data_IF_570851996595
#
_entry.id   IF_570851996595
#
_cell.length_a   1.000
_cell.length_b   1.000
_cell.length_c   1.000
_cell.angle_alpha   90.00
_cell.angle_beta   90.00
_cell.angle_gamma   90.00
#
_symmetry.space_group_name_H-M   'P 1'
#
loop_
_entity.id
_entity.type
_entity.pdbx_description
1 polymer ?
#
# COMPACT_ATOMS: atom_id res chain seq x y z
N UNK A 1 -123.36 79.99 63.02
CA UNK A 1 -123.46 78.94 63.39
C UNK A 1 -122.24 77.76 62.70
N UNK A 2 -121.99 77.63 61.57
CA UNK A 2 -121.09 77.49 60.14
C UNK A 2 -119.49 77.53 60.97
N UNK A 3 -119.09 79.01 61.21
CA UNK A 3 -117.70 79.46 61.35
C UNK A 3 -117.24 78.87 62.62
N UNK A 4 -118.36 78.54 63.63
CA UNK A 4 -118.00 78.06 65.02
C UNK A 4 -117.73 76.68 64.87
N UNK A 5 -118.28 75.50 64.41
CA UNK A 5 -118.61 74.39 63.81
C UNK A 5 -117.29 74.50 63.17
N UNK A 6 -116.53 74.94 62.37
CA UNK A 6 -115.42 75.02 61.19
C UNK A 6 -113.84 75.20 61.90
N UNK A 7 -113.96 76.15 63.48
CA UNK A 7 -112.91 76.82 64.58
C UNK A 7 -112.71 75.30 65.49
N UNK A 8 -114.16 74.95 65.89
CA UNK A 8 -113.89 73.19 66.33
C UNK A 8 -113.27 72.27 66.12
N UNK A 9 -113.47 71.84 64.68
CA UNK A 9 -113.01 71.03 63.61
C UNK A 9 -111.21 71.30 63.49
N UNK A 10 -110.85 72.70 62.97
CA UNK A 10 -109.98 73.08 62.84
C UNK A 10 -108.80 73.00 64.03
N UNK A 11 -109.76 73.08 65.24
CA UNK A 11 -109.19 72.85 66.75
C UNK A 11 -108.72 71.32 66.76
N UNK A 12 -109.77 70.80 66.91
CA UNK A 12 -109.29 69.32 67.00
C UNK A 12 -108.45 68.53 65.79
N UNK A 13 -108.30 69.02 64.80
CA UNK A 13 -107.57 68.78 63.63
C UNK A 13 -106.28 69.62 64.01
N UNK A 14 -106.04 70.61 64.64
CA UNK A 14 -104.01 71.02 65.00
C UNK A 14 -104.28 70.11 66.32
N UNK A 15 -105.23 69.31 66.92
CA UNK A 15 -104.26 69.04 68.21
C UNK A 15 -103.96 67.32 68.36
N UNK A 16 -105.04 66.71 67.06
CA UNK A 16 -104.94 65.60 66.61
C UNK A 16 -103.55 65.72 65.49
N UNK A 17 -103.02 66.93 65.02
CA UNK A 17 -101.34 67.01 64.44
C UNK A 17 -100.61 67.47 65.29
N UNK A 18 -100.88 68.23 66.61
CA UNK A 18 -99.37 67.77 67.95
C UNK A 18 -99.66 67.01 68.36
N UNK A 19 -100.36 65.87 68.69
CA UNK A 19 -100.23 64.86 69.26
C UNK A 19 -99.67 63.69 68.85
N UNK A 20 -99.82 63.73 66.73
CA UNK A 20 -99.35 63.09 65.85
C UNK A 20 -97.66 63.41 65.55
N UNK A 21 -97.37 64.41 65.97
CA UNK A 21 -95.85 65.47 65.74
C UNK A 21 -95.09 64.37 67.13
N UNK A 22 -95.96 64.98 68.21
CA UNK A 22 -94.94 64.07 69.09
C UNK A 22 -94.94 62.91 69.22
N UNK A 23 -95.28 61.92 68.39
CA UNK A 23 -95.35 60.26 68.14
C UNK A 23 -94.67 60.40 67.39
N UNK A 24 -94.22 61.13 66.39
CA UNK A 24 -93.55 61.28 64.97
C UNK A 24 -91.86 61.16 65.58
N UNK A 25 -92.05 62.30 66.32
CA UNK A 25 -90.54 62.80 67.37
C UNK A 25 -89.97 61.71 67.60
N UNK A 26 -91.08 61.20 68.96
CA UNK A 26 -90.51 59.82 69.59
C UNK A 26 -89.75 58.69 68.70
N UNK A 27 -90.67 58.38 67.86
CA UNK A 27 -90.23 57.46 66.89
C UNK A 27 -88.81 57.64 65.78
N UNK A 28 -88.89 58.78 65.31
CA UNK A 28 -87.27 59.23 64.76
C UNK A 28 -86.51 58.91 65.58
N UNK A 29 -86.40 60.34 67.20
CA UNK A 29 -85.60 59.58 67.67
C UNK A 29 -84.87 58.49 68.41
N UNK A 30 -85.83 57.56 68.96
CA UNK A 30 -85.64 55.84 68.31
C UNK A 30 -84.84 55.81 67.40
N UNK A 31 -85.59 55.56 66.40
CA UNK A 31 -84.51 55.29 65.10
C UNK A 31 -83.40 55.44 64.71
N UNK A 32 -83.28 57.10 65.16
CA UNK A 32 -81.84 57.68 65.31
C UNK A 32 -80.88 56.72 66.23
N UNK A 33 -81.81 56.12 67.35
CA UNK A 33 -80.63 55.59 67.91
C UNK A 33 -80.19 54.54 67.75
N UNK A 34 -81.47 53.51 67.46
CA UNK A 34 -81.50 52.13 66.43
C UNK A 34 -80.43 51.89 65.46
N UNK A 35 -80.44 53.22 64.81
CA UNK A 35 -79.35 53.41 63.51
C UNK A 35 -77.94 53.91 64.05
N UNK A 36 -77.76 54.68 65.02
CA UNK A 36 -76.26 54.85 65.67
C UNK A 36 -75.67 53.90 66.34
N UNK A 37 -76.48 53.05 66.95
CA UNK A 37 -76.07 51.30 67.62
C UNK A 37 -75.31 50.48 66.34
N UNK A 38 -76.62 50.67 64.95
CA UNK A 38 -76.28 49.45 64.21
C UNK A 38 -75.19 49.54 63.17
N UNK A 39 -75.01 51.33 63.07
CA UNK A 39 -73.71 52.01 62.64
C UNK A 39 -72.13 51.39 63.07
N UNK A 40 -72.63 51.77 64.75
CA UNK A 40 -71.22 51.77 65.32
C UNK A 40 -71.28 50.00 65.81
N UNK A 41 -71.86 49.52 65.55
CA UNK A 41 -71.53 47.85 65.28
C UNK A 41 -71.14 47.26 64.67
N UNK A 42 -71.35 47.84 63.02
CA UNK A 42 -70.78 47.76 61.80
C UNK A 42 -69.39 48.21 61.58
N UNK A 43 -69.47 49.36 62.04
CA UNK A 43 -67.53 49.53 62.09
C UNK A 43 -67.01 49.12 62.54
N UNK A 44 -67.50 48.48 64.16
CA UNK A 44 -66.62 47.66 64.82
C UNK A 44 -66.39 46.41 64.33
N UNK A 45 -67.85 45.27 63.82
CA UNK A 45 -67.42 44.35 62.85
C UNK A 45 -66.26 44.68 61.43
N UNK A 46 -66.19 45.84 60.87
CA UNK A 46 -65.56 45.94 59.56
C UNK A 46 -63.57 46.25 60.21
N UNK A 47 -63.60 46.77 61.63
CA UNK A 47 -62.61 46.72 62.42
C UNK A 47 -61.58 45.51 62.08
N UNK A 48 -62.87 45.07 62.97
CA UNK A 48 -62.28 43.42 63.45
C UNK A 48 -62.23 42.31 62.57
N UNK A 49 -62.77 42.70 61.20
CA UNK A 49 -62.14 41.95 59.55
C UNK A 49 -61.50 42.29 59.29
N UNK A 50 -61.28 43.75 59.18
CA UNK A 50 -59.84 44.61 58.93
C UNK A 50 -58.57 43.64 59.68
N UNK A 51 -58.46 43.41 60.91
CA UNK A 51 -57.36 42.98 61.60
C UNK A 51 -57.37 41.34 61.08
N UNK A 52 -58.48 40.83 61.29
CA UNK A 52 -58.23 39.21 60.55
C UNK A 52 -57.54 38.88 59.04
N UNK A 53 -57.76 40.29 58.27
CA UNK A 53 -57.18 40.11 56.49
C UNK A 53 -56.16 40.38 56.89
N UNK A 54 -55.65 41.05 57.89
CA UNK A 54 -54.23 41.48 57.61
C UNK A 54 -53.35 40.31 58.57
N UNK A 55 -53.92 39.86 59.54
CA UNK A 55 -52.55 38.41 60.15
C UNK A 55 -52.90 37.57 58.50
N UNK A 56 -54.23 37.27 58.37
CA UNK A 56 -54.34 36.55 56.66
C UNK A 56 -53.48 36.89 55.92
N UNK A 57 -52.71 37.65 55.86
CA UNK A 57 -51.95 38.21 54.56
C UNK A 57 -50.96 37.87 54.89
N UNK A 58 -50.36 38.26 56.27
CA UNK A 58 -49.08 37.91 57.23
C UNK A 58 -48.38 36.26 57.18
N UNK A 59 -49.87 35.57 57.80
CA UNK A 59 -49.65 34.31 57.59
C UNK A 59 -49.77 33.86 55.61
N UNK A 60 -50.09 34.20 54.93
CA UNK A 60 -50.05 33.78 53.76
C UNK A 60 -48.33 34.22 53.09
N UNK A 61 -47.45 35.36 53.33
CA UNK A 61 -46.69 35.51 53.28
C UNK A 61 -45.48 34.78 53.89
N UNK A 62 -45.66 34.16 54.91
CA UNK A 62 -44.88 33.15 55.91
C UNK A 62 -45.00 32.15 55.20
N UNK A 63 -46.55 31.81 54.71
CA UNK A 63 -46.56 30.44 53.94
C UNK A 63 -45.73 30.54 52.81
N UNK A 64 -45.88 31.45 51.98
CA UNK A 64 -45.31 31.67 50.73
C UNK A 64 -43.33 31.81 50.72
N UNK A 65 -43.48 32.08 51.73
CA UNK A 65 -41.42 32.48 51.96
C UNK A 65 -40.84 30.73 52.37
N UNK A 66 -41.84 29.85 53.07
CA UNK A 66 -41.11 28.74 53.81
C UNK A 66 -41.72 27.70 52.66
N UNK A 67 -42.57 28.04 51.93
CA UNK A 67 -42.69 27.09 50.54
C UNK A 67 -41.57 26.80 49.74
N UNK A 68 -40.97 28.39 48.85
CA UNK A 68 -40.22 29.14 48.14
C UNK A 68 -38.69 28.58 48.97
N UNK A 69 -38.63 28.25 50.29
CA UNK A 69 -36.91 28.06 50.40
C UNK A 69 -36.97 26.41 50.58
N UNK A 70 -38.61 25.63 50.71
CA UNK A 70 -38.31 23.96 50.97
C UNK A 70 -38.17 23.47 49.23
N UNK A 71 -38.92 24.61 48.03
CA UNK A 71 -38.65 24.13 47.07
C UNK A 71 -37.66 24.39 46.66
N UNK A 72 -36.56 25.38 46.90
CA UNK A 72 -35.10 25.53 46.20
C UNK A 72 -34.36 24.31 46.92
N UNK A 73 -34.20 24.05 48.18
CA UNK A 73 -33.93 22.48 48.91
C UNK A 73 -34.12 21.43 48.14
N UNK A 74 -35.40 21.20 47.75
CA UNK A 74 -35.46 20.60 46.65
C UNK A 74 -34.96 20.14 45.70
N UNK A 75 -35.02 21.25 44.85
CA UNK A 75 -34.43 21.48 43.50
C UNK A 75 -32.64 21.32 43.58
N UNK A 76 -32.65 22.10 44.72
CA UNK A 76 -30.56 21.82 44.77
C UNK A 76 -30.26 19.97 45.37
N UNK A 77 -31.09 19.72 46.00
CA UNK A 77 -31.49 18.16 46.72
C UNK A 77 -31.24 17.54 45.25
N UNK A 78 -32.50 17.71 44.56
CA UNK A 78 -32.20 16.84 42.85
C UNK A 78 -31.46 17.02 42.29
N UNK A 79 -30.50 18.25 41.73
CA UNK A 79 -29.52 18.96 41.17
C UNK A 79 -28.30 17.63 41.84
N UNK A 80 -28.02 17.76 43.05
CA UNK A 80 -26.36 17.32 43.37
C UNK A 80 -26.98 15.91 43.35
N UNK A 81 -27.93 14.98 43.62
CA UNK A 81 -28.42 13.44 43.48
C UNK A 81 -27.71 13.36 41.84
N UNK A 82 -28.36 14.18 40.59
CA UNK A 82 -28.08 13.85 39.77
C UNK A 82 -26.71 13.75 39.05
N UNK A 83 -25.39 14.82 40.05
CA UNK A 83 -24.81 14.93 39.82
C UNK A 83 -24.21 13.47 40.29
N UNK A 84 -24.39 13.18 41.21
CA UNK A 84 -23.69 11.73 42.13
C UNK A 84 -24.31 10.38 40.88
N UNK A 85 -25.25 10.41 40.82
CA UNK A 85 -25.25 9.51 39.11
C UNK A 85 -24.47 9.36 38.15
N UNK A 86 -24.66 10.59 37.95
CA UNK A 86 -23.43 11.19 36.51
C UNK A 86 -21.94 10.36 37.08
N UNK A 87 -21.65 11.23 38.27
CA UNK A 87 -20.36 10.58 38.46
C UNK A 87 -20.22 8.99 38.77
N UNK A 88 -21.06 8.76 39.48
CA UNK A 88 -21.25 6.99 39.44
C UNK A 88 -21.20 6.62 38.12
N UNK A 89 -22.19 6.61 37.20
CA UNK A 89 -22.11 6.00 35.88
C UNK A 89 -20.60 6.23 35.27
N UNK A 90 -20.00 7.25 35.24
CA UNK A 90 -19.07 8.16 34.75
C UNK A 90 -17.61 7.02 35.03
N UNK A 91 -17.56 6.69 36.71
CA UNK A 91 -16.42 6.18 37.17
C UNK A 91 -17.02 4.63 36.46
N UNK A 92 -18.23 3.64 36.13
CA UNK A 92 -18.09 2.82 35.91
C UNK A 92 -17.85 2.51 34.44
N UNK A 93 -17.99 3.64 33.57
CA UNK A 93 -17.58 3.59 31.90
C UNK A 93 -16.03 3.40 31.51
N UNK A 94 -15.79 4.71 32.32
CA UNK A 94 -14.30 4.56 31.92
C UNK A 94 -12.54 4.32 32.94
N UNK A 95 -14.02 4.09 34.38
CA UNK A 95 -12.63 2.73 34.93
C UNK A 95 -12.65 1.65 35.15
N UNK A 96 -14.11 1.60 35.00
CA UNK A 96 -14.93 0.20 35.78
C UNK A 96 -14.62 -0.45 36.98
N UNK A 97 -15.13 0.21 38.01
CA UNK A 97 -14.59 0.53 39.08
C UNK A 97 -15.72 0.94 40.04
N UNK A 98 -16.32 0.37 40.73
CA UNK A 98 -17.66 0.59 41.83
C UNK A 98 -17.23 2.62 42.31
N UNK A 99 -18.21 2.74 43.10
CA UNK A 99 -18.14 3.77 43.14
C UNK A 99 -17.71 4.12 44.73
N UNK A 100 -18.09 3.15 45.38
CA UNK A 100 -17.68 2.85 47.14
C UNK A 100 -15.72 2.14 46.35
N UNK A 101 -16.09 1.10 45.74
CA UNK A 101 -14.31 1.24 45.76
C UNK A 101 -13.55 2.10 45.43
N UNK A 102 -13.88 2.69 44.60
CA UNK A 102 -12.99 4.27 44.44
C UNK A 102 -12.74 5.41 45.16
N UNK A 103 -13.42 4.94 46.45
CA UNK A 103 -13.63 5.93 47.38
C UNK A 103 -13.02 5.74 48.72
N UNK A 104 -13.11 4.02 48.74
CA UNK A 104 -11.87 3.27 49.43
C UNK A 104 -10.86 3.07 49.18
N UNK A 105 -10.41 2.96 47.83
CA UNK A 105 -9.12 2.89 47.53
C UNK A 105 -8.18 3.98 47.18
N UNK A 106 -8.98 4.98 46.47
CA UNK A 106 -8.23 5.97 45.90
C UNK A 106 -8.88 7.41 46.64
N UNK A 107 -9.61 7.16 47.38
CA UNK A 107 -10.31 8.57 48.50
C UNK A 107 -9.30 9.79 48.74
N UNK A 108 -9.38 10.81 48.92
CA UNK A 108 -8.59 11.92 49.55
C UNK A 108 -7.73 11.38 50.93
N UNK A 109 -8.47 10.47 51.77
CA UNK A 109 -7.99 9.55 52.62
C UNK A 109 -6.95 8.82 52.43
N UNK A 110 -6.94 8.39 51.81
CA UNK A 110 -5.71 7.29 51.15
C UNK A 110 -4.88 8.01 50.42
N UNK A 111 -3.20 6.74 50.90
CA UNK A 111 -2.34 7.77 50.03
C UNK A 111 -1.76 7.51 48.95
N UNK A 112 -1.17 8.35 48.00
CA UNK A 112 -1.05 8.11 46.52
C UNK A 112 -0.18 7.44 46.26
N UNK A 113 -0.40 6.12 45.28
CA UNK A 113 0.84 5.34 44.93
C UNK A 113 1.52 5.96 44.22
N UNK A 114 2.94 5.63 44.49
CA UNK A 114 4.16 6.44 43.74
C UNK A 114 3.55 6.26 42.11
N UNK A 115 4.59 6.94 41.17
CA UNK A 115 4.44 7.01 40.00
C UNK A 115 4.70 5.80 39.53
N UNK A 116 4.33 4.94 38.64
CA UNK A 116 5.21 3.40 37.98
C UNK A 116 6.44 4.59 37.47
N UNK A 117 7.43 4.49 37.84
CA UNK A 117 8.85 4.70 36.99
C UNK A 117 8.88 4.68 35.75
N UNK A 118 8.71 5.68 34.58
CA UNK A 118 9.16 5.62 33.28
C UNK A 118 9.83 4.98 33.27
N UNK A 119 10.01 3.73 32.81
CA UNK A 119 11.12 2.72 32.28
C UNK A 119 11.75 3.44 30.82
N UNK A 120 12.41 4.48 31.25
CA UNK A 120 13.63 5.34 29.89
C UNK A 120 13.69 6.72 30.95
N UNK A 121 13.84 7.00 32.19
CA UNK A 121 14.46 8.06 32.51
C UNK A 121 15.53 7.60 32.97
N UNK A 122 16.73 7.89 32.88
CA UNK A 122 17.74 7.62 33.12
C UNK A 122 17.99 8.56 34.60
N UNK A 123 18.38 8.71 35.43
CA UNK A 123 18.74 9.21 36.91
C UNK A 123 19.98 10.19 36.11
N UNK A 124 20.28 11.32 35.90
CA UNK A 124 21.05 11.72 35.52
C UNK A 124 22.65 11.71 36.64
N UNK A 125 23.60 10.56 36.22
CA UNK A 125 24.52 10.32 37.02
C UNK A 125 25.53 11.39 37.69
N UNK A 126 25.88 11.41 38.82
CA UNK A 126 27.10 12.08 39.74
C UNK A 126 27.15 12.33 40.79
N UNK A 127 27.03 11.40 42.50
CA UNK A 127 28.10 11.59 43.19
C UNK A 127 28.03 10.09 43.78
N UNK A 128 29.51 9.56 43.77
CA UNK A 128 30.22 8.64 44.15
C UNK A 128 29.84 8.67 45.71
N UNK A 129 30.14 7.62 46.94
CA UNK A 129 30.07 7.27 48.53
C UNK A 129 29.53 6.35 48.84
N UNK A 130 30.45 5.41 49.04
CA UNK A 130 29.93 3.74 49.60
C UNK A 130 28.78 3.75 51.09
N UNK A 131 27.99 2.86 51.25
CA UNK A 131 28.11 2.68 52.82
C UNK A 131 26.13 1.76 52.51
N UNK A 132 26.79 0.58 53.14
CA UNK A 132 25.16 -0.21 53.38
C UNK A 132 24.29 0.40 53.69
N UNK A 133 23.06 0.42 53.07
CA UNK A 133 21.46 -0.20 53.92
C UNK A 133 20.81 -0.65 52.60
N UNK A 134 20.14 -1.17 52.74
CA UNK A 134 18.93 -2.22 52.26
C UNK A 134 17.52 -0.50 52.18
N UNK A 135 16.66 -0.43 51.24
CA UNK A 135 15.80 -0.18 50.80
C UNK A 135 15.51 1.09 51.37
N UNK A 136 15.45 2.21 50.15
CA UNK A 136 14.41 3.08 50.50
C UNK A 136 15.02 3.83 49.51
N UNK A 137 14.70 4.03 47.79
CA UNK A 137 14.54 5.43 47.05
C UNK A 137 13.38 6.43 47.54
N UNK A 138 13.45 7.42 47.77
CA UNK A 138 12.64 8.64 48.15
C UNK A 138 11.20 8.96 47.39
N UNK A 139 11.48 8.10 46.44
CA UNK A 139 10.40 8.29 45.04
C UNK A 139 9.18 7.29 45.30
N UNK A 140 9.42 6.41 45.97
CA UNK A 140 8.53 5.07 45.97
C UNK A 140 7.54 5.11 47.42
N UNK A 141 7.22 6.57 47.94
CA UNK A 141 6.95 6.00 49.08
C UNK A 141 5.37 6.64 48.91
N UNK A 142 4.46 6.04 49.38
CA UNK A 142 3.13 6.78 49.45
C UNK A 142 2.98 7.96 49.91
N UNK A 143 2.57 9.15 48.50
CA UNK A 143 2.22 10.66 49.26
C UNK A 143 1.19 11.00 50.12
N UNK A 144 0.75 11.70 50.55
CA UNK A 144 -1.04 12.24 51.16
C UNK A 144 -1.29 12.75 50.03
N UNK A 145 -2.64 12.83 49.86
CA UNK A 145 -3.79 13.15 48.06
C UNK A 145 -3.68 14.89 48.86
N UNK A 146 -2.45 15.22 47.77
CA UNK A 146 -2.95 17.42 47.17
C UNK A 146 -3.81 16.90 46.28
N UNK A 147 -4.92 17.67 46.39
CA UNK A 147 -5.69 17.73 44.57
C UNK A 147 -5.20 18.63 43.67
N UNK A 148 -4.29 19.37 44.05
CA UNK A 148 -3.96 20.55 42.83
C UNK A 148 -2.44 19.87 42.34
N UNK A 149 -1.74 18.85 42.75
CA UNK A 149 -0.76 17.55 42.45
C UNK A 149 -1.42 16.83 41.12
N UNK A 150 -2.45 16.16 42.15
CA UNK A 150 -3.43 15.12 41.39
C UNK A 150 -3.81 15.32 39.92
N UNK A 151 -4.37 17.07 39.85
CA UNK A 151 -5.07 17.14 38.48
C UNK A 151 -4.04 17.66 37.55
N UNK A 152 -2.72 17.95 38.35
CA UNK A 152 -1.69 18.19 37.73
C UNK A 152 -0.60 17.04 37.08
N UNK A 153 -0.73 15.58 37.52
CA UNK A 153 -0.15 14.20 37.67
C UNK A 153 -1.55 13.94 36.36
N UNK A 154 -2.40 13.98 36.60
CA UNK A 154 -3.84 13.73 35.44
C UNK A 154 -3.64 14.09 34.10
N UNK A 155 -3.78 15.56 34.41
CA UNK A 155 -3.17 16.44 32.83
C UNK A 155 -1.88 15.85 32.47
N UNK A 156 -0.61 15.47 33.04
CA UNK A 156 0.32 15.04 32.78
C UNK A 156 0.32 13.39 31.66
N UNK A 157 -0.65 12.43 32.46
CA UNK A 157 -0.60 11.27 31.78
C UNK A 157 -1.65 11.57 30.79
N UNK A 158 -2.66 12.27 30.63
CA UNK A 158 -3.69 12.08 29.61
C UNK A 158 -2.90 13.10 28.81
N UNK A 159 -2.36 13.80 28.29
CA UNK A 159 -1.07 14.13 27.36
C UNK A 159 -0.17 13.20 27.21
N UNK A 160 0.31 12.17 27.99
CA UNK A 160 1.19 11.33 27.34
C UNK A 160 0.24 10.31 26.59
N UNK A 161 -1.01 9.48 27.10
CA UNK A 161 -2.09 8.91 26.58
C UNK A 161 -2.27 9.07 25.13
N UNK A 162 -2.88 10.55 25.29
CA UNK A 162 -2.47 11.10 23.58
C UNK A 162 -1.59 10.84 22.73
N UNK A 163 -0.70 11.53 23.26
CA UNK A 163 0.46 10.95 22.65
C UNK A 163 0.85 9.60 21.58
N UNK A 164 0.65 8.46 22.62
CA UNK A 164 0.75 7.29 22.22
C UNK A 164 -0.64 6.79 20.71
N UNK A 165 -1.33 8.20 20.24
CA UNK A 165 -2.43 8.19 19.38
C UNK A 165 -3.51 6.89 19.54
N UNK A 166 -4.09 6.15 18.60
CA UNK A 166 -4.85 5.06 18.43
C UNK A 166 -4.31 3.97 18.11
N UNK A 167 -4.23 2.78 19.02
CA UNK A 167 -3.80 1.37 19.12
C UNK A 167 -4.59 0.97 18.18
N UNK A 168 -3.60 0.38 16.70
CA UNK A 168 -4.59 -0.51 16.23
C UNK A 168 -4.17 -1.88 16.28
N UNK A 169 -5.33 -2.31 16.65
CA UNK A 169 -5.70 -3.74 16.87
C UNK A 169 -5.36 -4.64 16.02
N UNK A 170 -5.14 -4.86 15.05
CA UNK A 170 -4.92 -5.49 13.71
C UNK A 170 -3.18 -5.62 13.62
N UNK A 171 -2.47 -4.67 13.95
CA UNK A 171 -1.09 -4.48 14.24
C UNK A 171 -0.09 -5.90 14.12
N UNK A 172 -0.63 -6.77 14.74
CA UNK A 172 0.00 -7.57 15.09
C UNK A 172 -0.06 -8.97 13.70
N UNK A 173 -1.21 -8.78 13.46
CA UNK A 173 -2.02 -9.52 12.39
C UNK A 173 -1.33 -8.84 10.97
N UNK A 174 -1.40 -7.70 10.46
CA UNK A 174 -0.75 -7.09 9.72
C UNK A 174 0.99 -7.17 9.41
N UNK A 175 1.65 -7.49 10.58
CA UNK A 175 2.62 -7.53 10.96
C UNK A 175 2.83 -9.12 10.63
N UNK A 176 2.52 -10.08 11.24
CA UNK A 176 2.89 -11.21 10.91
C UNK A 176 2.43 -11.56 9.21
N UNK A 177 1.42 -10.80 8.47
CA UNK A 177 1.39 -10.99 7.43
C UNK A 177 2.49 -10.68 6.59
N UNK A 178 2.76 -9.49 7.24
CA UNK A 178 4.14 -8.31 6.23
C UNK A 178 5.73 -9.16 6.04
N UNK A 179 5.95 -9.97 7.55
CA UNK A 179 6.86 -11.14 7.72
C UNK A 179 7.05 -12.50 6.52
N UNK A 180 5.43 -12.78 6.39
CA UNK A 180 5.32 -13.59 5.81
C UNK A 180 5.85 -13.67 4.02
N UNK A 181 5.12 -12.54 3.83
CA UNK A 181 5.71 -12.01 2.61
C UNK A 181 6.78 -11.39 2.37
N UNK A 182 7.67 -11.16 3.35
CA UNK A 182 8.75 -10.62 3.30
C UNK A 182 9.64 -12.03 2.86
N UNK A 183 9.14 -13.08 3.77
CA UNK A 183 9.94 -14.39 3.85
C UNK A 183 9.90 -15.06 2.47
N UNK A 184 9.07 -14.74 1.81
CA UNK A 184 8.69 -15.76 0.49
C UNK A 184 9.42 -14.80 0.01
N UNK A 185 9.27 -13.71 -0.65
CA UNK A 185 10.15 -12.68 -1.69
C UNK A 185 11.49 -12.76 -1.12
N UNK A 186 12.09 -12.75 -0.20
CA UNK A 186 13.46 -13.00 0.15
C UNK A 186 14.26 -14.29 -0.50
N UNK A 187 13.24 -15.34 -0.15
CA UNK A 187 13.53 -16.81 -0.79
C UNK A 187 13.71 -16.75 -2.46
N UNK A 188 12.64 -16.35 -2.95
CA UNK A 188 12.48 -15.78 -4.38
C UNK A 188 13.64 -15.17 -5.13
N UNK A 189 13.88 -14.13 -4.11
CA UNK A 189 15.06 -13.41 -5.01
C UNK A 189 16.58 -14.35 -4.94
N UNK A 190 16.87 -15.25 -3.78
CA UNK A 190 17.75 -15.79 -3.44
C UNK A 190 17.86 -17.05 -4.63
N UNK A 191 16.73 -17.67 -4.97
CA UNK A 191 16.78 -18.54 -6.14
C UNK A 191 16.78 -17.78 -7.25
N UNK A 192 16.23 -16.55 -7.62
CA UNK A 192 16.69 -15.86 -8.72
C UNK A 192 17.88 -15.94 -9.02
N UNK A 193 19.01 -15.10 -7.81
CA UNK A 193 20.43 -15.17 -7.80
C UNK A 193 21.02 -15.98 -8.07
N UNK A 194 20.56 -17.39 -7.71
CA UNK A 194 21.33 -18.64 -7.84
C UNK A 194 20.96 -18.71 -9.25
N UNK A 195 19.89 -19.28 -9.90
CA UNK A 195 19.80 -19.33 -11.23
C UNK A 195 20.52 -18.18 -12.28
N UNK A 196 20.60 -17.14 -11.93
CA UNK A 196 21.47 -16.34 -12.67
C UNK A 196 22.68 -16.93 -12.70
N UNK A 197 23.15 -16.95 -11.53
CA UNK A 197 24.95 -17.49 -11.41
C UNK A 197 24.87 -18.76 -12.01
N UNK A 198 24.34 -19.86 -12.35
CA UNK A 198 23.99 -20.66 -12.85
C UNK A 198 23.79 -20.53 -14.34
N UNK A 199 23.22 -19.59 -14.89
CA UNK A 199 23.06 -19.42 -16.45
C UNK A 199 24.28 -18.72 -17.09
N UNK A 200 24.72 -17.70 -16.09
CA UNK A 200 26.34 -17.07 -16.63
C UNK A 200 27.33 -18.22 -16.67
N UNK A 201 27.61 -19.15 -15.85
CA UNK A 201 28.09 -20.33 -16.36
C UNK A 201 27.92 -21.64 -16.99
N UNK A 202 26.73 -21.96 -17.46
CA UNK A 202 26.35 -22.49 -19.06
C UNK A 202 26.85 -22.04 -19.41
N UNK A 203 26.33 -20.37 -19.81
CA UNK A 203 27.18 -19.56 -21.28
C UNK A 203 28.37 -19.66 -21.23
N UNK A 204 29.08 -19.71 -20.07
CA UNK A 204 30.81 -19.63 -20.07
C UNK A 204 31.21 -21.10 -21.13
N UNK A 205 30.64 -22.19 -20.33
CA UNK A 205 31.20 -23.38 -20.37
C UNK A 205 30.71 -23.69 -21.94
N UNK A 206 29.80 -23.09 -22.54
CA UNK A 206 29.35 -22.99 -23.77
C UNK A 206 30.32 -22.36 -24.57
N UNK A 207 30.59 -20.88 -24.34
CA UNK A 207 31.33 -20.30 -25.10
C UNK A 207 32.68 -21.43 -25.21
N UNK A 208 33.52 -21.04 -23.89
CA UNK A 208 34.88 -22.69 -23.93
C UNK A 208 34.69 -23.30 -24.79
N UNK A 209 33.63 -24.45 -24.76
CA UNK A 209 33.54 -25.41 -25.89
C UNK A 209 32.92 -24.41 -27.11
N UNK A 210 32.83 -23.70 -27.51
CA UNK A 210 32.37 -22.83 -29.22
C UNK A 210 34.07 -22.70 -29.21
N UNK A 211 34.52 -21.93 -28.64
CA UNK A 211 36.26 -21.30 -28.76
C UNK A 211 37.16 -23.29 -29.33
N UNK A 212 36.96 -24.12 -28.40
CA UNK A 212 37.37 -24.67 -28.51
C UNK A 212 37.28 -25.37 -29.82
N UNK A 213 35.68 -25.95 -30.16
CA UNK A 213 35.47 -26.40 -31.48
C UNK A 213 35.95 -25.64 -32.83
N UNK A 214 35.76 -24.54 -32.96
CA UNK A 214 36.00 -23.64 -33.40
C UNK A 214 38.13 -23.48 -34.05
N UNK A 215 38.43 -23.71 -33.07
CA UNK A 215 39.65 -23.65 -33.16
C UNK A 215 40.22 -24.96 -33.83
N UNK A 216 39.84 -26.14 -33.49
CA UNK A 216 40.32 -27.06 -33.78
C UNK A 216 39.78 -27.32 -35.68
N UNK A 217 37.98 -26.68 -35.59
CA UNK A 217 37.88 -26.67 -37.17
C UNK A 217 38.42 -25.81 -38.03
N UNK A 218 39.03 -24.78 -37.37
CA UNK A 218 40.15 -23.95 -38.13
C UNK A 218 41.05 -24.54 -38.65
N UNK A 219 41.96 -24.87 -37.67
CA UNK A 219 43.04 -25.50 -37.85
C UNK A 219 43.06 -26.90 -38.59
N UNK A 220 42.47 -27.64 -38.46
CA UNK A 220 42.08 -28.62 -39.85
C UNK A 220 41.54 -27.92 -41.15
N UNK A 221 40.61 -27.04 -41.41
CA UNK A 221 40.60 -26.53 -42.50
C UNK A 221 41.54 -26.19 -42.85
N UNK A 222 42.66 -24.94 -42.36
CA UNK A 222 43.54 -25.06 -42.88
C UNK A 222 44.92 -25.48 -43.56
N UNK A 223 44.76 -26.78 -42.56
CA UNK A 223 45.95 -27.88 -43.06
C UNK A 223 45.41 -28.09 -44.42
N UNK A 224 43.93 -28.34 -44.46
CA UNK A 224 43.17 -28.48 -45.98
C UNK A 224 43.85 -28.04 -47.00
N UNK A 225 43.32 -26.76 -46.49
CA UNK A 225 43.49 -25.52 -47.45
C UNK A 225 44.65 -25.42 -48.05
N UNK A 226 45.95 -25.18 -47.90
CA UNK A 226 47.29 -25.45 -48.27
C UNK A 226 47.00 -26.48 -49.43
N UNK A 227 47.06 -27.83 -48.73
CA UNK A 227 47.26 -28.93 -49.82
C UNK A 227 46.44 -28.78 -51.16
N UNK A 228 44.94 -28.53 -50.87
CA UNK A 228 43.61 -28.34 -52.09
C UNK A 228 44.33 -27.14 -52.77
N UNK A 229 44.63 -25.89 -51.89
CA UNK A 229 45.15 -24.94 -53.08
C UNK A 229 46.47 -25.14 -53.99
N UNK A 230 47.12 -26.20 -53.56
CA UNK A 230 48.49 -26.21 -54.04
C UNK A 230 48.46 -27.12 -55.31
N UNK A 231 47.12 -28.07 -55.01
CA UNK A 231 46.74 -29.09 -56.50
C UNK A 231 45.65 -28.07 -57.51
N UNK A 232 45.21 -26.84 -57.12
CA UNK A 232 44.32 -26.56 -57.66
C UNK A 232 45.03 -25.25 -58.49
N UNK A 233 45.90 -24.80 -57.95
CA UNK A 233 47.36 -23.87 -58.32
C UNK A 233 48.64 -24.72 -58.49
N UNK A 234 48.85 -25.54 -59.21
CA UNK A 234 50.59 -25.76 -59.32
C UNK A 234 51.64 -24.89 -59.33
N UNK A 235 52.31 -24.24 -58.44
CA UNK A 235 53.33 -23.39 -57.66
C UNK A 235 52.91 -22.12 -57.25
N UNK A 236 51.27 -22.60 -57.07
CA UNK A 236 50.99 -21.05 -55.88
C UNK A 236 50.84 -21.78 -54.37
N UNK A 237 50.51 -20.67 -53.34
CA UNK A 237 50.50 -21.11 -51.83
C UNK A 237 49.09 -20.05 -51.74
N UNK A 238 48.13 -21.24 -50.50
CA UNK A 238 47.09 -20.11 -50.16
C UNK A 238 47.02 -20.83 -48.74
N UNK A 239 46.58 -19.75 -47.87
CA UNK A 239 46.32 -19.41 -46.67
C UNK A 239 45.45 -19.02 -45.87
N UNK A 240 44.95 -19.68 -44.42
CA UNK A 240 43.44 -18.54 -44.23
C UNK A 240 44.26 -18.27 -42.83
N UNK A 241 43.96 -16.81 -42.42
CA UNK A 241 44.30 -15.83 -42.20
C UNK A 241 43.19 -15.24 -40.84
N UNK A 242 43.61 -15.82 -39.59
CA UNK A 242 42.43 -14.80 -38.78
C UNK A 242 42.29 -13.26 -38.26
N UNK A 243 41.26 -12.57 -38.92
CA UNK A 243 41.20 -11.07 -38.40
C UNK A 243 42.08 -10.91 -37.52
N UNK A 244 41.47 -11.94 -36.16
CA UNK A 244 41.88 -11.27 -34.75
C UNK A 244 42.35 -12.71 -34.30
N UNK A 245 43.27 -13.66 -33.95
CA UNK A 245 43.64 -14.30 -33.53
C UNK A 245 43.48 -14.44 -31.91
N UNK A 246 43.60 -13.20 -31.04
CA UNK A 246 42.98 -13.03 -29.70
C UNK A 246 41.71 -13.41 -29.12
N UNK A 247 40.58 -13.31 -30.22
CA UNK A 247 39.32 -13.53 -29.89
C UNK A 247 38.89 -14.77 -30.81
N UNK A 248 38.35 -16.23 -30.55
CA UNK A 248 38.15 -16.99 -31.80
C UNK A 248 36.57 -17.07 -31.67
N UNK A 249 35.98 -16.30 -30.71
CA UNK A 249 34.65 -16.30 -31.08
C UNK A 249 33.69 -14.83 -31.86
N UNK A 250 34.91 -14.05 -31.80
CA UNK A 250 34.57 -12.69 -32.93
C UNK A 250 35.24 -12.72 -34.01
N UNK A 251 36.20 -13.32 -34.21
CA UNK A 251 37.46 -13.28 -35.51
C UNK A 251 36.25 -13.46 -36.54
N UNK A 252 36.95 -12.94 -37.58
CA UNK A 252 36.63 -13.17 -39.35
C UNK A 252 37.80 -13.91 -39.46
N UNK A 253 37.74 -14.70 -40.86
CA UNK A 253 38.72 -15.08 -41.36
C UNK A 253 39.03 -14.95 -43.05
N UNK A 254 40.12 -14.49 -42.98
CA UNK A 254 40.49 -13.97 -44.27
C UNK A 254 41.44 -14.85 -45.56
N UNK A 255 40.85 -15.06 -46.26
CA UNK A 255 41.75 -16.00 -47.19
C UNK A 255 43.08 -14.92 -48.11
N UNK A 256 43.93 -15.53 -47.84
CA UNK A 256 45.36 -15.04 -48.81
C UNK A 256 45.45 -16.07 -49.49
N UNK A 257 45.68 -15.40 -50.75
CA UNK A 257 45.89 -16.73 -52.23
C UNK A 257 47.35 -15.50 -53.03
N UNK A 258 48.20 -16.33 -53.19
CA UNK A 258 49.60 -16.35 -54.44
C UNK A 258 49.34 -17.09 -55.31
N UNK A 259 48.57 -16.96 -56.64
CA UNK A 259 48.82 -17.24 -57.96
C UNK A 259 50.24 -17.34 -57.91
N UNK A 260 50.86 -18.68 -59.25
CA UNK A 260 52.07 -18.73 -59.62
C UNK A 260 52.57 -17.52 -60.09
N UNK A 261 53.81 -17.27 -59.81
CA UNK A 261 54.10 -16.18 -60.00
C UNK A 261 53.86 -14.66 -60.05
N UNK A 262 52.84 -14.48 -58.67
CA UNK A 262 52.20 -13.18 -58.49
C UNK A 262 52.16 -12.91 -56.49
N UNK A 263 52.15 -11.46 -56.82
CA UNK A 263 52.57 -11.32 -54.90
C UNK A 263 50.58 -11.88 -54.49
N UNK A 264 51.14 -12.07 -53.14
CA UNK A 264 49.94 -12.27 -52.17
C UNK A 264 48.75 -11.35 -52.41
N UNK A 265 47.72 -11.93 -52.60
CA UNK A 265 46.34 -10.73 -52.56
C UNK A 265 45.41 -11.42 -51.60
N UNK A 266 44.44 -10.57 -51.07
CA UNK A 266 43.10 -10.77 -50.29
C UNK A 266 42.33 -11.44 -51.42
N UNK A 267 41.28 -12.46 -51.26
CA UNK A 267 40.41 -12.93 -52.47
C UNK A 267 39.68 -11.77 -53.04
N UNK A 268 39.45 -10.65 -52.35
CA UNK A 268 38.66 -9.40 -53.27
C UNK A 268 39.27 -8.41 -54.16
N UNK A 269 40.78 -9.07 -53.89
CA UNK A 269 41.86 -8.42 -55.17
C UNK A 269 41.95 -8.97 -56.15
N UNK A 270 41.36 -10.23 -56.50
CA UNK A 270 41.70 -11.19 -57.34
C UNK A 270 40.91 -11.29 -58.93
N UNK A 271 41.46 -11.60 -59.72
CA UNK A 271 40.38 -11.73 -60.69
C UNK A 271 39.47 -12.91 -60.90
N UNK A 272 38.44 -12.47 -61.46
CA UNK A 272 37.09 -13.58 -61.34
C UNK A 272 37.44 -14.74 -61.69
N UNK A 273 37.97 -15.59 -62.58
CA UNK A 273 38.80 -16.73 -62.40
C UNK A 273 39.44 -17.49 -61.10
N UNK A 274 40.34 -16.55 -60.53
CA UNK A 274 40.74 -16.94 -59.68
C UNK A 274 40.16 -17.00 -58.05
N UNK A 275 39.14 -15.81 -58.36
CA UNK A 275 38.46 -15.70 -57.06
C UNK A 275 37.73 -17.35 -57.04
N UNK A 276 37.07 -17.39 -58.57
CA UNK A 276 35.72 -18.54 -58.43
C UNK A 276 36.67 -19.92 -57.58
N UNK A 277 37.58 -19.93 -58.54
CA UNK A 277 38.60 -21.15 -57.89
C UNK A 277 39.22 -21.70 -56.36
N UNK A 278 39.83 -20.02 -56.01
CA UNK A 278 40.00 -19.73 -54.67
C UNK A 278 38.75 -20.15 -53.78
N UNK A 279 37.72 -19.91 -53.78
CA UNK A 279 36.21 -20.27 -53.24
C UNK A 279 36.06 -21.60 -53.28
N UNK A 280 36.15 -21.97 -54.61
CA UNK A 280 36.12 -23.46 -54.34
C UNK A 280 37.80 -24.49 -53.63
N UNK A 281 38.39 -24.04 -53.88
CA UNK A 281 38.98 -24.57 -52.63
C UNK A 281 38.93 -24.36 -51.40
N UNK A 282 38.57 -23.29 -50.79
CA UNK A 282 38.26 -23.16 -49.59
C UNK A 282 37.04 -23.90 -49.05
N UNK A 283 36.11 -24.07 -49.95
CA UNK A 283 34.72 -24.62 -49.86
C UNK A 283 35.03 -26.66 -50.06
N UNK A 284 35.90 -26.95 -50.33
CA UNK A 284 36.23 -28.18 -50.89
C UNK A 284 37.73 -28.66 -49.24
N UNK A 285 38.58 -27.68 -49.05
CA UNK A 285 39.03 -27.60 -47.83
C UNK A 285 37.82 -27.91 -46.62
N UNK A 286 37.27 -27.58 -46.38
CA UNK A 286 36.32 -27.43 -44.97
C UNK A 286 35.50 -29.19 -45.56
N UNK A 287 35.23 -29.13 -46.56
CA UNK A 287 34.42 -30.87 -46.83
C UNK A 287 35.65 -31.69 -46.74
N UNK A 288 36.97 -31.74 -46.40
CA UNK A 288 37.55 -32.70 -46.52
C UNK A 288 38.20 -32.51 -45.00
N UNK A 289 38.43 -31.26 -44.26
CA UNK A 289 38.37 -31.21 -42.91
C UNK A 289 37.00 -31.56 -42.20
N UNK A 290 35.69 -31.71 -42.42
CA UNK A 290 34.62 -32.04 -41.47
C UNK A 290 33.87 -33.12 -42.67
N UNK A 291 33.79 -34.28 -43.43
CA UNK A 291 32.87 -35.05 -44.30
C UNK A 291 31.90 -35.22 -43.24
N UNK A 292 31.08 -34.50 -44.69
CA UNK A 292 29.19 -34.94 -44.77
C UNK A 292 28.98 -36.50 -45.13
N UNK A 293 27.54 -36.80 -45.07
CA UNK A 293 27.13 -37.68 -45.56
C UNK A 293 26.99 -37.85 -46.78
N UNK A 294 27.09 -36.61 -47.00
CA UNK A 294 26.34 -36.11 -49.05
C UNK A 294 26.52 -34.51 -49.01
N UNK A 295 27.09 -34.26 -50.37
CA UNK A 295 27.27 -33.07 -50.49
C UNK A 295 26.80 -32.68 -52.46
N UNK A 296 25.63 -31.15 -52.41
CA UNK A 296 24.68 -31.16 -53.08
C UNK A 296 25.95 -29.92 -53.75
N UNK A 297 26.23 -29.88 -55.23
CA UNK A 297 27.13 -28.83 -55.79
C UNK A 297 25.99 -28.50 -57.01
N UNK A 298 25.79 -27.19 -57.40
CA UNK A 298 24.66 -26.80 -58.80
C UNK A 298 25.44 -25.61 -59.48
N UNK A 299 26.20 -26.14 -60.17
CA UNK A 299 27.38 -25.62 -61.38
C UNK A 299 28.57 -24.59 -60.76
N UNK A 300 28.64 -25.42 -59.84
CA UNK A 300 29.96 -24.85 -59.22
C UNK A 300 31.23 -24.60 -59.86
N UNK A 301 30.89 -25.20 -61.53
CA UNK A 301 32.38 -25.41 -62.23
C UNK A 301 31.87 -24.59 -63.27
N UNK A 302 31.09 -23.39 -63.74
CA UNK A 302 30.79 -22.59 -64.72
C UNK A 302 31.23 -22.10 -65.07
N UNK A 303 32.37 -21.31 -64.34
CA UNK A 303 33.05 -20.09 -64.22
C UNK A 303 34.57 -20.73 -64.60
N UNK A 304 34.72 -21.89 -64.42
CA UNK A 304 36.24 -22.83 -64.92
C UNK A 304 36.80 -22.96 -66.23
N UNK A 305 38.05 -22.56 -66.62
CA UNK A 305 38.24 -23.29 -67.66
C UNK A 305 38.78 -24.71 -67.79
N UNK A 306 38.66 -25.28 -68.65
CA UNK A 306 38.82 -26.76 -69.52
C UNK A 306 40.24 -27.78 -68.09
N UNK A 307 41.42 -26.66 -67.72
CA UNK A 307 42.27 -27.25 -67.35
C UNK A 307 42.01 -27.29 -65.88
N UNK A 308 41.25 -26.28 -65.40
CA UNK A 308 40.92 -26.28 -63.72
C UNK A 308 39.94 -27.01 -63.66
N UNK A 309 39.01 -27.61 -64.57
CA UNK A 309 38.14 -28.13 -64.23
C UNK A 309 38.66 -29.57 -64.12
N UNK A 310 39.28 -30.19 -65.28
CA UNK A 310 40.40 -31.26 -64.85
C UNK A 310 40.64 -31.57 -63.40
N UNK A 311 41.15 -30.60 -63.00
CA UNK A 311 41.48 -30.27 -61.23
C UNK A 311 40.48 -30.74 -60.32
N UNK A 312 39.49 -29.80 -60.65
CA UNK A 312 38.09 -30.21 -59.51
C UNK A 312 37.70 -31.29 -59.41
N UNK A 313 37.77 -31.95 -60.89
CA UNK A 313 36.83 -33.24 -61.31
C UNK A 313 38.25 -33.89 -60.40
N UNK A 314 39.17 -34.29 -60.35
CA UNK A 314 40.11 -35.29 -59.86
C UNK A 314 39.60 -35.02 -58.08
N UNK A 315 39.71 -34.13 -57.71
CA UNK A 315 39.01 -33.50 -56.19
C UNK A 315 37.71 -34.06 -55.71
N UNK A 316 36.74 -33.92 -56.73
CA UNK A 316 35.00 -34.85 -56.39
C UNK A 316 35.37 -36.03 -56.81
N UNK A 317 36.65 -36.74 -57.02
CA UNK A 317 36.86 -38.01 -56.99
C UNK A 317 37.41 -38.52 -55.94
N UNK A 318 38.05 -37.99 -55.29
CA UNK A 318 38.99 -38.17 -53.87
C UNK A 318 37.82 -38.37 -52.66
N UNK A 319 36.95 -36.69 -52.92
CA UNK A 319 35.39 -36.85 -52.00
C UNK A 319 34.93 -37.87 -52.26
N UNK A 320 34.33 -38.11 -53.61
CA UNK A 320 33.54 -38.98 -52.88
C UNK A 320 34.03 -40.42 -52.54
N UNK A 321 35.22 -40.64 -52.25
CA UNK A 321 35.86 -41.99 -51.81
C UNK A 321 35.04 -42.11 -50.19
N UNK A 322 34.47 -40.81 -50.11
CA UNK A 322 34.38 -41.01 -48.24
C UNK A 322 32.56 -40.55 -48.29
N UNK A 323 32.13 -39.79 -49.23
CA UNK A 323 31.06 -39.15 -48.91
C UNK A 323 30.11 -39.14 -50.41
N UNK A 324 28.68 -39.00 -50.32
CA UNK A 324 28.33 -39.27 -51.72
C UNK A 324 28.65 -37.81 -52.06
N UNK A 325 28.42 -37.25 -53.71
CA UNK A 325 27.94 -36.28 -54.42
C UNK A 325 27.10 -36.56 -55.38
N UNK A 326 26.20 -35.54 -55.26
CA UNK A 326 25.44 -34.70 -56.36
C UNK A 326 25.70 -33.67 -56.70
N UNK A 327 25.85 -33.83 -58.20
CA UNK A 327 26.58 -32.58 -59.07
C UNK A 327 25.57 -32.17 -60.10
N UNK A 328 25.22 -31.06 -59.88
CA UNK A 328 23.71 -30.72 -61.36
C UNK A 328 25.15 -29.81 -61.81
N UNK A 329 25.09 -30.33 -63.13
CA UNK A 329 26.20 -29.49 -64.14
C UNK A 329 25.68 -29.45 -65.30
N UNK A 330 26.03 -28.68 -66.52
CA UNK A 330 25.86 -28.81 -68.02
C UNK A 330 27.48 -29.21 -68.52
N UNK A 331 28.23 -29.50 -67.76
CA UNK A 331 29.81 -29.97 -68.42
C UNK A 331 29.97 -31.48 -68.37
N UNK A 332 30.24 -31.39 -69.90
CA UNK A 332 30.54 -32.81 -70.58
C UNK A 332 31.64 -33.51 -69.60
N UNK A 333 32.51 -32.95 -68.99
CA UNK A 333 33.90 -33.39 -68.18
C UNK A 333 33.33 -34.04 -67.14
N UNK A 334 32.39 -33.56 -66.33
CA UNK A 334 32.07 -33.89 -65.12
C UNK A 334 30.96 -34.74 -64.89
N UNK A 335 29.93 -35.26 -66.26
CA UNK A 335 28.94 -35.73 -66.21
C UNK A 335 29.86 -36.73 -66.94
N UNK A 336 30.98 -36.68 -67.49
CA UNK A 336 31.83 -38.41 -67.92
C UNK A 336 32.42 -39.14 -66.53
N UNK A 337 32.57 -38.66 -65.91
CA UNK A 337 32.82 -39.24 -64.56
C UNK A 337 31.88 -39.71 -63.08
N UNK A 338 30.99 -39.45 -63.41
CA UNK A 338 29.63 -39.59 -62.77
C UNK A 338 29.29 -40.91 -62.86
N UNK A 339 28.96 -41.85 -61.10
CA UNK A 339 28.68 -43.31 -62.04
C UNK A 339 27.25 -43.17 -62.02
N UNK A 340 26.29 -42.10 -61.95
CA UNK A 340 24.47 -42.30 -62.57
C UNK A 340 24.60 -40.81 -63.15
N UNK A 341 23.94 -40.96 -64.04
CA UNK A 341 23.52 -39.57 -64.79
C UNK A 341 21.96 -39.47 -64.57
N UNK A 342 21.49 -38.52 -63.65
CA UNK A 342 20.21 -37.97 -63.95
C UNK A 342 19.63 -36.82 -65.07
N UNK A 343 19.15 -37.35 -65.91
CA UNK A 343 18.28 -36.01 -66.64
C UNK A 343 16.92 -35.73 -66.80
N UNK A 344 16.89 -33.92 -66.33
CA UNK A 344 15.98 -33.63 -66.39
C UNK A 344 15.14 -33.18 -68.03
N UNK A 345 14.12 -33.69 -68.16
CA UNK A 345 13.39 -33.60 -69.48
C UNK A 345 11.56 -32.78 -69.44
N UNK A 346 12.01 -31.42 -69.90
CA UNK A 346 10.37 -30.70 -69.87
C UNK A 346 9.78 -31.81 -71.31
N UNK A 347 8.40 -32.00 -70.79
CA UNK A 347 7.24 -32.29 -71.82
C UNK A 347 6.39 -31.15 -72.24
N UNK A 348 5.90 -30.91 -73.37
CA UNK A 348 5.27 -29.75 -73.94
C UNK A 348 4.36 -29.36 -72.81
N UNK A 349 3.74 -29.93 -71.97
CA UNK A 349 2.50 -29.91 -70.73
C UNK A 349 3.16 -29.26 -69.48
N UNK A 350 4.26 -28.79 -69.45
CA UNK A 350 5.26 -27.72 -68.26
C UNK A 350 5.57 -28.89 -67.15
N UNK A 351 5.11 -30.09 -67.30
CA UNK A 351 5.55 -31.08 -66.56
C UNK A 351 7.09 -31.72 -66.87
N UNK A 352 7.81 -31.60 -65.44
CA UNK A 352 8.91 -31.64 -65.58
C UNK A 352 9.13 -33.80 -65.42
N UNK A 353 9.97 -34.32 -66.61
CA UNK A 353 10.39 -35.96 -66.26
C UNK A 353 11.44 -36.55 -65.69
N UNK A 354 12.22 -36.64 -64.85
CA UNK A 354 13.50 -37.62 -64.66
C UNK A 354 14.08 -38.76 -65.52
N UNK A 355 14.42 -38.71 -66.30
CA UNK A 355 15.53 -40.09 -66.50
C UNK A 355 16.85 -40.18 -65.75
N UNK A 356 16.29 -41.69 -65.55
CA UNK A 356 18.29 -42.41 -65.17
C UNK A 356 18.81 -42.78 -66.11
N UNK A 357 20.07 -42.63 -66.10
CA UNK A 357 20.81 -43.88 -66.83
C UNK A 357 22.46 -43.87 -65.92
N UNK A 358 22.69 -45.31 -65.52
CA UNK A 358 24.02 -45.49 -65.05
C UNK A 358 24.92 -45.83 -66.02
N UNK A 359 26.57 -45.35 -65.26
CA UNK A 359 27.31 -45.42 -66.74
C UNK A 359 28.10 -46.36 -66.22
N UNK A 360 28.65 -47.27 -65.53
CA UNK A 360 29.02 -48.72 -65.31
C UNK A 360 27.88 -49.88 -64.26
#
# INVERSE_FOLDING_TARGET
>A
ARLRHEAEVAGAVADGARQLLAHIEVSLVRAEEERAAAERAKAGRETDLAVERDRGRDLKGELDKLTDSVHRGEVLGAEKRLRIEQLETKALEELGVEPAGLIAEYGPDQPVPPSPSAGGEESPEGASGGGSAADDDPGDRPVPYVRAEQEKRLRAAERAYQQLGKVNPLALEEFAALEERHNFLTEQLEDLKKTRIDLLQVVKEVDERVEQVFTEAFQDTAREFEGVFSRLFPGGEGRLILTDPGDMLATGVDVEARPPGKRVKRLSLLSGGERSLTAVAMLVSIFKARPSPFYVMDEVEAALDDTNLQRLIRIMEELQESSQLIVITHQKRTMEVADALYGVSMQGDGVSKVISQRLH
#
